data_IF_745966667906
#
_entry.id   IF_745966667906
#
_cell.length_a   1.000
_cell.length_b   1.000
_cell.length_c   1.000
_cell.angle_alpha   90.00
_cell.angle_beta   90.00
_cell.angle_gamma   90.00
#
_symmetry.space_group_name_H-M   'P 1'
#
loop_
_entity.id
_entity.type
_entity.pdbx_description
1 polymer ?
#
# COMPACT_ATOMS: atom_id res chain seq x y z
N UNK A 1 -7.26 14.51 -10.01
CA UNK A 1 -8.56 14.63 -11.11
C UNK A 1 -9.75 14.21 -10.56
N UNK A 2 -9.86 12.84 -10.16
CA UNK A 2 -11.45 12.64 -9.21
C UNK A 2 -11.89 13.82 -7.71
N UNK A 3 -10.89 14.30 -7.47
CA UNK A 3 -11.12 15.11 -6.01
C UNK A 3 -11.39 16.43 -6.48
N UNK A 4 -11.10 16.79 -7.64
CA UNK A 4 -11.15 18.28 -8.22
C UNK A 4 -12.56 18.40 -8.94
N UNK A 5 -12.79 16.94 -9.77
CA UNK A 5 -14.59 17.06 -10.53
C UNK A 5 -15.71 16.79 -9.62
N UNK A 6 -15.41 16.62 -8.07
CA UNK A 6 -16.77 16.51 -7.40
C UNK A 6 -16.16 17.38 -5.93
N UNK A 7 -15.47 18.72 -6.58
CA UNK A 7 -15.48 19.92 -5.51
C UNK A 7 -15.59 19.58 -4.25
N UNK A 8 -14.60 18.50 -3.84
CA UNK A 8 -14.50 17.31 -2.61
C UNK A 8 -13.12 18.11 -2.10
N UNK A 9 -12.93 18.41 -0.94
CA UNK A 9 -11.41 18.71 0.09
C UNK A 9 -10.73 17.63 -0.53
N UNK A 10 -9.22 18.31 -0.86
CA UNK A 10 -8.20 17.41 -1.05
C UNK A 10 -7.91 16.15 0.34
N UNK A 11 -8.05 14.81 -0.10
CA UNK A 11 -7.77 14.06 0.91
C UNK A 11 -6.51 13.83 1.64
N UNK A 12 -5.28 14.30 0.83
CA UNK A 12 -3.77 14.36 1.17
C UNK A 12 -3.85 15.10 0.38
N UNK A 13 -2.39 16.25 1.10
CA UNK A 13 -2.11 17.63 0.29
C UNK A 13 -0.44 16.87 -0.04
N UNK A 14 -0.53 18.04 -0.91
CA UNK A 14 0.91 18.06 -1.81
C UNK A 14 2.08 17.78 -0.99
N UNK A 15 2.09 18.25 -0.08
CA UNK A 15 3.17 18.00 1.06
C UNK A 15 3.04 16.46 1.66
N UNK A 16 1.91 16.17 2.20
CA UNK A 16 1.97 14.76 2.50
C UNK A 16 2.19 13.68 1.26
N UNK A 17 1.65 14.11 -0.19
CA UNK A 17 2.22 12.86 -1.38
C UNK A 17 3.54 12.84 -1.68
N UNK A 18 4.16 13.90 -1.01
CA UNK A 18 5.83 14.48 -1.53
C UNK A 18 6.05 13.70 -0.38
N UNK A 19 5.88 12.98 0.74
CA UNK A 19 6.25 12.46 1.66
C UNK A 19 6.33 10.98 1.23
N UNK A 20 5.10 10.64 1.03
CA UNK A 20 4.45 9.47 0.70
C UNK A 20 5.75 8.47 -0.08
N UNK A 21 5.67 9.68 -1.37
CA UNK A 21 6.67 9.20 -2.34
C UNK A 21 8.32 9.22 -2.32
N UNK A 22 8.61 9.99 -1.14
CA UNK A 22 10.23 10.18 -1.14
C UNK A 22 10.24 9.49 0.19
N UNK A 23 9.43 8.85 1.34
CA UNK A 23 10.40 8.10 2.33
C UNK A 23 9.96 6.92 2.22
N UNK A 24 8.34 7.28 2.43
CA UNK A 24 7.58 5.48 2.50
C UNK A 24 7.92 4.77 1.15
N UNK A 25 7.41 5.50 0.44
CA UNK A 25 7.58 4.48 -0.77
C UNK A 25 9.07 3.78 -1.60
N UNK A 26 10.05 4.79 -1.41
CA UNK A 26 11.77 4.42 -1.09
C UNK A 26 12.04 3.30 -0.42
N UNK A 27 11.91 3.46 0.99
CA UNK A 27 11.94 2.79 1.96
C UNK A 27 11.52 1.10 1.35
N UNK A 28 10.28 1.18 1.12
CA UNK A 28 9.58 0.00 1.06
C UNK A 28 10.29 -0.55 -0.37
N UNK A 29 10.47 0.29 -1.47
CA UNK A 29 10.86 -0.43 -2.76
C UNK A 29 12.31 -1.04 -3.06
N UNK A 30 13.07 0.20 -1.86
CA UNK A 30 14.57 -0.39 -1.55
C UNK A 30 14.55 -1.53 -0.97
N UNK A 31 13.22 -2.00 -0.11
CA UNK A 31 13.64 -3.62 0.45
C UNK A 31 13.56 -4.89 -0.10
N UNK A 32 12.86 -4.53 -1.00
CA UNK A 32 12.57 -5.68 -2.31
C UNK A 32 13.95 -6.08 -3.08
N UNK A 33 14.34 -4.97 -3.14
CA UNK A 33 15.74 -4.93 -3.73
C UNK A 33 16.69 -5.20 -3.50
N UNK A 34 16.51 -5.65 -2.11
CA UNK A 34 17.33 -6.64 -0.94
C UNK A 34 16.92 -8.14 -1.02
N UNK A 35 15.64 -8.17 -1.63
CA UNK A 35 15.72 -9.85 -1.70
C UNK A 35 16.30 -10.83 -1.85
N UNK A 36 16.19 -12.37 -1.58
CA UNK A 36 16.87 -13.13 -2.14
C UNK A 36 15.72 -13.75 -3.25
N UNK A 37 16.74 -13.89 -4.90
CA UNK A 37 16.28 -14.18 -5.56
C UNK A 37 14.81 -15.64 -5.49
N UNK A 38 14.26 -15.44 -6.65
CA UNK A 38 13.09 -16.90 -6.82
C UNK A 38 14.07 -18.35 -7.06
N UNK A 39 13.81 -19.44 -6.15
CA UNK A 39 14.54 -20.26 -6.05
C UNK A 39 14.41 -21.25 -7.61
N UNK A 40 13.84 -20.88 -8.40
CA UNK A 40 13.70 -21.35 -9.55
C UNK A 40 13.83 -20.27 -10.78
N UNK A 41 14.48 -19.04 -10.85
CA UNK A 41 15.03 -18.13 -11.51
C UNK A 41 15.86 -18.87 -12.37
N UNK A 42 16.86 -19.43 -12.53
CA UNK A 42 17.64 -20.34 -13.17
C UNK A 42 16.89 -21.07 -14.22
N UNK A 43 15.58 -21.74 -13.82
CA UNK A 43 15.11 -22.73 -14.43
C UNK A 43 14.22 -22.00 -15.28
N UNK A 44 14.16 -20.54 -15.51
CA UNK A 44 13.22 -20.37 -16.76
C UNK A 44 13.98 -19.62 -17.78
N UNK A 45 13.47 -19.94 -18.75
CA UNK A 45 13.66 -19.25 -20.14
C UNK A 45 13.82 -17.87 -20.33
N UNK A 46 15.34 -17.58 -20.61
CA UNK A 46 15.64 -15.68 -21.08
C UNK A 46 14.14 -14.98 -21.51
N UNK A 47 14.13 -13.65 -21.03
CA UNK A 47 13.04 -13.00 -21.14
C UNK A 47 13.15 -12.74 -22.87
N UNK A 48 12.08 -12.76 -23.68
CA UNK A 48 12.15 -12.48 -24.78
C UNK A 48 12.50 -10.67 -25.59
N UNK A 49 13.34 -11.06 -26.35
CA UNK A 49 13.67 -9.40 -26.70
C UNK A 49 12.30 -9.09 -27.30
N UNK A 50 12.05 -7.90 -26.90
CA UNK A 50 11.11 -6.98 -27.64
C UNK A 50 9.56 -7.60 -26.71
N UNK A 51 9.75 -8.28 -25.44
CA UNK A 51 8.61 -8.55 -25.06
C UNK A 51 8.50 -6.91 -24.63
N UNK A 52 7.11 -6.62 -24.01
CA UNK A 52 6.46 -5.99 -23.21
C UNK A 52 6.89 -5.60 -22.09
N UNK A 53 7.36 -4.78 -21.20
CA UNK A 53 7.44 -4.38 -19.85
C UNK A 53 5.87 -4.23 -19.00
N UNK A 54 4.73 -3.36 -19.96
CA UNK A 54 3.33 -3.59 -19.38
C UNK A 54 2.93 -4.12 -20.42
N UNK A 55 2.43 -5.75 -20.08
CA UNK A 55 0.95 -6.10 -20.33
C UNK A 55 -0.45 -5.95 -19.81
N UNK A 56 -1.03 -6.79 -20.70
CA UNK A 56 -2.26 -5.77 -21.06
C UNK A 56 -3.06 -6.67 -19.06
N UNK A 57 -2.31 -7.80 -18.94
CA UNK A 57 -2.56 -8.17 -16.93
C UNK A 57 -1.79 -7.20 -16.05
N UNK A 58 -0.67 -6.76 -16.67
CA UNK A 58 -0.14 -5.99 -15.68
C UNK A 58 -0.68 -4.80 -15.23
N UNK A 59 -1.39 -4.09 -16.62
CA UNK A 59 -1.94 -2.85 -16.65
C UNK A 59 -3.84 -2.79 -16.17
N UNK A 60 -4.21 -3.87 -16.14
CA UNK A 60 -5.38 -4.63 -15.67
C UNK A 60 -4.99 -4.42 -13.84
N UNK A 61 -3.47 -5.25 -13.50
CA UNK A 61 -3.48 -4.98 -12.14
C UNK A 61 -3.47 -4.14 -11.91
N UNK A 62 -2.45 -3.39 -12.50
CA UNK A 62 -2.34 -1.60 -11.96
C UNK A 62 -3.67 -0.75 -11.64
N UNK A 63 -4.73 -0.96 -12.69
CA UNK A 63 -6.14 -0.31 -12.39
C UNK A 63 -6.85 -0.80 -11.23
N UNK A 64 -7.04 -2.18 -11.12
CA UNK A 64 -7.30 -2.25 -9.77
C UNK A 64 -6.87 -2.36 -8.29
N UNK A 65 -5.39 -2.08 -8.52
CA UNK A 65 -4.86 -1.44 -7.09
C UNK A 65 -5.11 -0.18 -7.12
N UNK A 66 -4.69 0.76 -8.19
CA UNK A 66 -5.04 1.87 -8.10
C UNK A 66 -6.45 2.58 -7.54
N UNK A 67 -7.64 1.59 -8.09
CA UNK A 67 -8.96 1.41 -7.31
C UNK A 67 -8.90 1.52 -6.56
N UNK A 68 -8.21 0.38 -6.00
CA UNK A 68 -8.61 0.18 -4.24
C UNK A 68 -8.25 0.91 -3.72
N UNK A 69 -6.55 1.49 -3.84
CA UNK A 69 -6.36 2.46 -3.09
C UNK A 69 -6.74 3.70 -2.93
N UNK A 70 -7.71 4.45 -4.19
CA UNK A 70 -8.27 5.74 -4.10
C UNK A 70 -9.49 5.20 -2.87
N UNK A 71 -10.42 4.24 -3.41
CA UNK A 71 -11.18 3.72 -2.41
C UNK A 71 -11.11 3.73 -1.30
N UNK A 72 -9.62 2.90 -0.77
CA UNK A 72 -9.39 3.04 0.84
C UNK A 72 -9.10 4.50 1.35
N UNK A 73 -8.26 5.27 0.48
CA UNK A 73 -7.69 6.05 1.06
C UNK A 73 -8.96 7.68 1.03
N UNK A 74 -10.02 7.49 -0.17
CA UNK A 74 -11.47 8.47 -0.33
C UNK A 74 -12.43 7.61 1.17
N UNK A 75 -12.68 6.66 1.19
CA UNK A 75 -13.62 5.99 2.26
C UNK A 75 -13.08 6.27 3.35
N UNK A 76 -11.39 6.68 4.07
CA UNK A 76 -11.14 6.77 5.19
C UNK A 76 -11.42 8.30 5.19
N UNK A 77 -11.45 8.73 4.64
CA UNK A 77 -11.42 10.42 4.29
C UNK A 77 -12.70 10.75 4.30
N UNK A 78 -14.05 10.06 3.97
CA UNK A 78 -15.23 10.06 3.52
C UNK A 78 -15.88 9.86 5.03
N UNK A 79 -15.78 8.32 5.48
CA UNK A 79 -16.13 7.94 6.75
C UNK A 79 -15.62 9.19 8.06
N UNK A 80 -14.11 9.48 7.94
CA UNK A 80 -13.44 10.20 9.33
C UNK A 80 -15.05 11.77 9.00
N UNK A 81 -14.50 12.05 8.16
CA UNK A 81 -15.87 13.27 8.12
C UNK A 81 -17.29 13.10 8.05
N UNK A 82 -17.68 12.03 8.12
CA UNK A 82 -19.26 11.71 8.64
C UNK A 82 -19.32 11.48 9.86
N UNK A 83 -18.57 10.61 10.97
CA UNK A 83 -18.26 10.85 11.93
C UNK A 83 -17.87 12.07 12.46
N UNK A 84 -17.81 13.33 11.80
CA UNK A 84 -17.82 14.34 12.60
C UNK A 84 -16.36 14.80 12.94
N UNK A 85 -15.30 14.09 12.30
CA UNK A 85 -14.28 14.55 12.51
C UNK A 85 -14.12 15.75 11.88
N UNK A 86 -12.55 16.75 11.87
CA UNK A 86 -11.98 17.70 11.30
C UNK A 86 -11.37 17.69 10.10
N UNK A 87 -11.18 18.49 9.07
CA UNK A 87 -10.63 18.26 7.94
C UNK A 87 -9.35 17.37 7.93
N UNK A 88 -8.45 18.16 9.27
CA UNK A 88 -7.25 17.81 9.60
C UNK A 88 -7.30 16.15 10.14
N UNK A 89 -8.12 15.50 10.47
CA UNK A 89 -8.07 14.25 11.13
C UNK A 89 -8.59 13.79 10.39
N UNK A 90 -9.31 14.15 9.03
CA UNK A 90 -9.74 13.04 8.29
C UNK A 90 -8.48 12.67 7.41
N UNK A 91 -7.82 13.91 6.70
CA UNK A 91 -6.58 13.67 6.13
C UNK A 91 -5.24 12.89 6.63
N UNK A 92 -5.42 13.61 8.05
CA UNK A 92 -4.36 12.30 8.42
C UNK A 92 -4.87 10.81 8.78
N UNK A 93 -6.27 10.68 8.81
CA UNK A 93 -6.90 8.73 8.42
C UNK A 93 -6.21 8.68 7.31
N UNK A 94 -6.66 9.75 5.89
CA UNK A 94 -6.32 9.36 4.76
C UNK A 94 -5.34 9.21 4.30
N UNK A 95 -4.07 10.01 4.97
CA UNK A 95 -2.34 9.81 5.07
C UNK A 95 -2.03 7.76 5.47
N UNK A 96 -2.43 8.35 6.76
CA UNK A 96 -2.07 6.75 7.52
C UNK A 96 -2.40 5.41 6.90
N UNK A 97 -4.19 5.68 6.49
CA UNK A 97 -4.52 4.74 5.25
C UNK A 97 -3.51 4.65 4.34
N UNK A 98 -3.46 5.32 3.69
CA UNK A 98 -2.62 5.29 2.30
C UNK A 98 -1.23 4.69 2.80
N UNK A 99 -0.02 5.07 3.71
CA UNK A 99 0.92 4.22 4.31
C UNK A 99 0.83 2.66 4.73
N UNK A 100 -0.66 2.16 5.58
CA UNK A 100 -0.68 0.92 5.71
C UNK A 100 -0.87 -0.02 4.63
N UNK A 101 -1.71 1.16 3.70
CA UNK A 101 -1.97 -0.23 2.50
C UNK A 101 -0.51 -0.41 1.89
N UNK A 102 0.19 0.44 1.69
CA UNK A 102 1.34 0.25 1.25
C UNK A 102 2.61 -1.00 1.56
N UNK A 103 2.11 -0.76 3.07
CA UNK A 103 2.85 -1.75 3.79
C UNK A 103 2.37 -3.19 3.51
N UNK A 104 0.76 -3.41 3.43
CA UNK A 104 0.06 -4.33 3.48
C UNK A 104 0.28 -4.85 1.66
N UNK A 105 0.35 -3.73 0.57
CA UNK A 105 0.58 -3.95 -0.63
C UNK A 105 1.97 -4.41 -1.12
N UNK A 106 2.92 -4.35 -0.01
CA UNK A 106 4.08 -4.85 -0.24
C UNK A 106 4.36 -6.48 -0.28
N UNK A 107 3.58 -6.75 1.19
CA UNK A 107 3.11 -8.27 1.03
C UNK A 107 2.68 -8.91 0.25
N UNK A 108 2.05 -8.51 -0.64
CA UNK A 108 0.95 -9.09 -1.37
C UNK A 108 1.96 -9.46 -2.94
N UNK A 109 2.58 -8.13 -3.23
CA UNK A 109 3.46 -8.16 -4.22
C UNK A 109 4.89 -9.12 -4.54
N UNK A 110 5.35 -9.16 -3.05
CA UNK A 110 6.26 -10.17 -2.35
C UNK A 110 5.94 -11.92 -2.89
N UNK A 111 4.82 -12.20 -2.43
CA UNK A 111 4.26 -13.61 -2.40
C UNK A 111 3.77 -13.45 -3.68
N UNK A 112 4.31 -13.51 -5.09
CA UNK A 112 3.57 -13.72 -6.37
C UNK A 112 3.33 -14.79 -6.77
N UNK A 113 3.71 -15.93 -6.16
CA UNK A 113 3.49 -17.44 -6.46
C UNK A 113 3.21 -18.02 -5.29
N UNK A 114 3.46 -17.82 -3.52
CA UNK A 114 2.85 -18.41 -2.64
C UNK A 114 1.93 -17.93 -1.92
N UNK A 115 1.46 -17.82 -0.75
CA UNK A 115 0.21 -17.25 0.45
C UNK A 115 0.94 -16.13 0.95
N UNK A 116 0.53 -15.20 1.13
CA UNK A 116 1.14 -14.01 1.32
C UNK A 116 1.32 -13.94 3.03
N UNK A 117 1.07 -14.53 3.49
CA UNK A 117 1.02 -14.63 5.24
C UNK A 117 0.99 -16.05 5.79
N UNK A 118 2.52 -15.90 5.39
CA UNK A 118 3.23 -17.88 6.00
C UNK A 118 4.51 -17.14 6.88
N UNK A 119 4.03 -17.63 8.51
CA UNK A 119 5.11 -17.72 9.38
C UNK A 119 6.61 -17.67 9.24
N UNK A 120 6.68 -18.18 7.99
CA UNK A 120 8.24 -18.77 7.48
C UNK A 120 8.31 -17.53 6.46
N UNK A 121 7.78 -16.97 5.70
CA UNK A 121 7.25 -15.94 4.99
C UNK A 121 7.91 -14.54 5.41
N UNK A 122 7.37 -14.34 6.30
CA UNK A 122 7.11 -12.92 7.46
C UNK A 122 8.85 -13.22 8.17
N UNK A 123 9.22 -14.41 8.55
CA UNK A 123 10.79 -14.19 8.81
C UNK A 123 11.99 -14.34 8.02
N UNK A 124 11.96 -14.73 6.85
CA UNK A 124 12.83 -14.98 5.89
C UNK A 124 12.91 -13.81 5.03
N UNK A 125 12.61 -12.70 5.56
CA UNK A 125 13.23 -11.36 4.95
C UNK A 125 13.28 -9.91 6.03
N UNK A 126 14.63 -10.14 6.61
CA UNK A 126 15.03 -9.16 7.86
C UNK A 126 14.80 -7.62 7.15
N UNK A 127 15.00 -7.61 5.91
CA UNK A 127 15.24 -6.50 5.16
C UNK A 127 14.07 -5.76 4.97
N UNK A 128 12.70 -6.53 4.93
CA UNK A 128 11.80 -6.03 4.67
C UNK A 128 11.01 -5.85 5.74
N UNK A 129 11.50 -6.49 7.04
CA UNK A 129 11.05 -5.84 8.53
C UNK A 129 11.37 -4.68 8.87
N UNK A 130 13.14 -4.30 8.62
CA UNK A 130 13.73 -3.26 8.64
C UNK A 130 12.59 -2.10 8.21
N UNK A 131 12.18 -2.03 6.90
CA UNK A 131 11.97 -1.29 6.14
C UNK A 131 10.43 -0.96 6.68
N UNK A 132 9.97 -2.10 6.83
CA UNK A 132 8.43 -1.72 7.28
C UNK A 132 8.72 -1.03 8.99
N UNK A 133 9.46 -1.38 9.79
CA UNK A 133 9.65 -1.22 11.18
C UNK A 133 9.88 0.48 10.91
N UNK A 134 10.88 0.98 10.00
CA UNK A 134 11.53 2.48 9.83
C UNK A 134 10.37 3.08 9.15
N UNK A 135 9.64 2.48 8.36
CA UNK A 135 8.14 3.26 7.98
C UNK A 135 7.33 3.29 8.73
N UNK A 136 7.19 2.47 9.72
CA UNK A 136 6.00 2.98 10.46
C UNK A 136 6.80 3.48 11.72
N UNK A 137 7.85 3.94 12.29
CA UNK A 137 8.37 5.05 12.94
C UNK A 137 8.74 5.95 12.24
N UNK A 138 8.67 6.25 11.11
CA UNK A 138 9.01 7.67 10.84
C UNK A 138 7.27 8.34 10.35
N UNK A 139 6.08 7.13 10.13
CA UNK A 139 5.02 7.51 10.12
C UNK A 139 4.39 7.64 11.06
N UNK A 140 4.95 7.61 12.45
CA UNK A 140 4.40 7.44 13.78
C UNK A 140 4.84 9.39 14.09
N UNK A 141 6.17 9.47 14.17
CA UNK A 141 6.93 10.79 13.70
C UNK A 141 5.91 11.69 13.39
N UNK A 142 5.57 11.37 11.76
CA UNK A 142 4.77 12.62 10.66
C UNK A 142 3.01 12.60 11.44
N UNK A 143 2.96 11.44 12.49
CA UNK A 143 1.24 11.79 13.08
C UNK A 143 1.40 12.37 14.56
N UNK A 144 2.31 12.19 15.33
CA UNK A 144 2.43 12.38 16.55
C UNK A 144 3.68 13.39 17.19
N UNK A 145 4.72 13.74 16.51
CA UNK A 145 5.54 15.14 16.19
C UNK A 145 5.20 16.19 16.33
N UNK A 146 5.05 17.31 17.25
CA UNK A 146 4.15 18.35 17.26
C UNK A 146 4.76 19.43 16.15
N UNK A 147 6.06 19.46 15.79
CA UNK A 147 7.03 19.93 14.77
C UNK A 147 6.59 19.53 13.63
N UNK A 148 6.50 17.96 13.29
CA UNK A 148 5.87 17.62 12.37
C UNK A 148 4.31 17.99 11.97
N UNK A 149 3.87 17.64 13.10
CA UNK A 149 1.95 18.12 12.82
C UNK A 149 1.86 19.48 12.14
N UNK A 150 2.20 20.41 12.95
CA UNK A 150 2.11 21.67 11.90
C UNK A 150 2.51 21.75 10.48
N UNK A 151 3.93 21.08 10.12
CA UNK A 151 4.52 21.45 9.10
C UNK A 151 3.31 20.16 7.80
N UNK A 152 3.32 19.08 8.06
CA UNK A 152 2.31 18.31 7.39
C UNK A 152 0.35 18.51 7.63
N UNK A 153 0.28 19.50 8.33
CA UNK A 153 -1.03 19.89 8.61
C UNK A 153 -1.86 18.28 9.21
N UNK A 154 -1.03 17.68 10.02
CA UNK A 154 -1.85 16.23 10.93
C UNK A 154 -2.22 16.34 12.61
N UNK A 155 -2.64 15.39 12.84
CA UNK A 155 -3.28 15.87 13.93
C UNK A 155 -3.06 13.84 14.51
N UNK A 156 -2.60 14.08 15.63
CA UNK A 156 -2.86 13.01 17.07
C UNK A 156 -3.91 11.87 16.36
N UNK A 157 -3.52 10.67 15.91
CA UNK A 157 -4.69 9.81 15.69
C UNK A 157 -4.32 8.75 17.34
N UNK A 158 -6.33 8.22 17.30
CA UNK A 158 -6.50 7.76 18.38
C UNK A 158 -6.04 5.96 18.00
N UNK A 159 -5.98 4.95 18.65
CA UNK A 159 -5.82 3.66 18.73
C UNK A 159 -6.76 2.92 17.77
N UNK A 160 -8.04 3.85 17.99
CA UNK A 160 -8.97 3.18 17.07
C UNK A 160 -8.72 3.50 15.60
N UNK A 161 -8.19 4.72 15.46
CA UNK A 161 -8.14 5.27 14.18
C UNK A 161 -7.20 4.61 13.41
N UNK A 162 -6.04 4.50 14.18
CA UNK A 162 -4.79 3.68 13.50
C UNK A 162 -5.15 2.33 13.56
N UNK A 163 -6.08 1.17 14.29
CA UNK A 163 -6.89 -0.13 13.67
C UNK A 163 -7.68 0.08 12.47
N UNK A 164 -8.44 1.13 12.18
CA UNK A 164 -9.09 1.48 10.96
C UNK A 164 -8.28 1.44 9.82
N UNK A 165 -7.48 1.91 9.90
CA UNK A 165 -6.43 2.49 8.77
C UNK A 165 -5.74 0.98 8.13
N UNK A 166 -5.38 0.45 9.79
CA UNK A 166 -4.59 -0.59 9.18
C UNK A 166 -5.65 -1.97 8.87
N UNK A 167 -6.80 -2.20 9.32
CA UNK A 167 -8.27 -2.39 8.42
C UNK A 167 -8.24 -2.19 7.33
N UNK A 168 -8.07 -1.09 6.74
CA UNK A 168 -8.35 -1.01 5.24
C UNK A 168 -7.10 -1.89 4.56
N UNK A 169 -5.99 -1.71 5.15
CA UNK A 169 -5.25 -2.26 4.10
C UNK A 169 -4.82 -3.57 4.57
N UNK A 170 -4.84 -4.47 5.74
CA UNK A 170 -5.70 -6.11 5.38
C UNK A 170 -6.75 -5.99 4.84
N UNK A 171 -8.17 -5.35 4.37
CA UNK A 171 -8.53 -5.56 3.22
C UNK A 171 -8.35 -5.83 1.79
N UNK A 172 -7.52 -4.76 1.95
CA UNK A 172 -6.72 -4.34 0.65
C UNK A 172 -6.11 -6.08 0.07
N UNK A 173 -5.28 -6.28 1.17
CA UNK A 173 -4.55 -7.63 0.71
C UNK A 173 -5.56 -8.70 0.80
N UNK A 174 -6.40 -8.98 1.57
CA UNK A 174 -7.70 -9.52 1.67
C UNK A 174 -8.19 -9.85 0.04
N UNK A 175 -8.46 -8.84 -0.42
CA UNK A 175 -8.96 -9.02 -2.16
C UNK A 175 -7.98 -9.27 -2.91
N UNK A 176 -6.57 -8.66 -2.78
CA UNK A 176 -5.60 -9.08 -4.00
C UNK A 176 -5.24 -10.13 -3.61
N UNK A 177 -5.52 -11.04 -2.74
CA UNK A 177 -5.32 -12.92 -2.28
C UNK A 177 -6.46 -13.01 -3.03
N UNK A 178 -7.81 -12.95 -3.06
CA UNK A 178 -8.56 -13.81 -3.85
C UNK A 178 -8.60 -13.19 -5.43
N UNK A 179 -8.22 -12.12 -5.81
CA UNK A 179 -7.96 -11.78 -7.33
C UNK A 179 -6.88 -12.92 -7.95
N UNK A 180 -5.40 -13.42 -6.91
CA UNK A 180 -4.43 -14.14 -6.93
C UNK A 180 -4.98 -15.61 -7.31
N UNK A 181 -6.14 -16.07 -6.78
CA UNK A 181 -6.63 -17.28 -6.07
C UNK A 181 -7.29 -17.47 -7.51
N UNK A 182 -8.28 -16.46 -7.91
CA UNK A 182 -9.01 -16.59 -8.88
C UNK A 182 -8.61 -16.70 -10.45
N UNK A 183 -7.40 -15.92 -10.58
CA UNK A 183 -6.23 -15.93 -11.63
C UNK A 183 -5.21 -17.30 -11.76
N UNK A 184 -4.83 -17.57 -11.24
CA UNK A 184 -4.48 -19.33 -10.22
C UNK A 184 -5.35 -20.10 -11.31
N UNK A 185 -6.51 -20.21 -10.80
CA UNK A 185 -7.34 -21.25 -11.25
C UNK A 185 -7.99 -21.12 -12.77
N UNK A 186 -7.88 -19.91 -13.01
CA UNK A 186 -8.60 -19.61 -14.92
C UNK A 186 -6.85 -19.95 -15.45
N UNK A 187 -6.17 -20.39 -15.53
CA UNK A 187 -4.48 -20.56 -15.97
C UNK A 187 -4.46 -22.05 -15.93
N UNK A 188 -5.30 -22.87 -14.66
CA UNK A 188 -5.35 -24.44 -14.79
C UNK A 188 -6.21 -25.01 -15.47
N UNK A 189 -7.67 -24.13 -15.93
CA UNK A 189 -8.63 -24.75 -17.14
C UNK A 189 -8.53 -24.33 -18.29
N UNK A 190 -7.31 -23.04 -18.65
CA UNK A 190 -7.54 -22.98 -19.95
C UNK A 190 -6.05 -23.60 -20.63
N UNK A 191 -5.71 -24.86 -19.97
CA UNK A 191 -4.56 -25.32 -20.41
C UNK A 191 -4.58 -27.07 -21.35
#
# INVERSE_FOLDING_TARGET
>A
VIAILFGLMLPITPLQILWVNMVSSVALATSLAFEPPEANVMRRPPRVRGAPILSRFILWRVAVVSALFSAGVFGQFLLSQAMGGSIEHARTMALNTLVAMEVFYLFSVRYRYGASLTLAGLRGTPAVLVAVGAVVALQALVTYAPVLQTVFETVALSPGDLLLCSLAGGALLLVLEIDKRAARGWRRLGG
#
